data_IF_491742014234
#
_entry.id   IF_491742014234
#
_cell.length_a   1.000
_cell.length_b   1.000
_cell.length_c   1.000
_cell.angle_alpha   90.00
_cell.angle_beta   90.00
_cell.angle_gamma   90.00
#
_symmetry.space_group_name_H-M   'P 1'
#
loop_
_entity.id
_entity.type
_entity.pdbx_description
1 polymer ?
#
# COMPACT_ATOMS: atom_id res chain seq x y z
N UNK A 1 15.34 -14.72 12.04
CA UNK A 1 16.28 -14.27 10.53
C UNK A 1 15.59 -14.95 9.08
N UNK A 2 15.40 -14.06 7.84
CA UNK A 2 15.04 -14.15 6.41
C UNK A 2 16.04 -15.72 6.30
N UNK A 3 15.25 -16.65 5.92
CA UNK A 3 15.96 -17.71 5.36
C UNK A 3 16.07 -17.05 3.84
N UNK A 4 16.84 -17.97 2.72
CA UNK A 4 17.37 -17.55 1.41
C UNK A 4 16.13 -17.58 0.39
N UNK A 5 14.86 -18.31 0.17
CA UNK A 5 14.11 -18.22 -0.18
C UNK A 5 13.34 -16.62 -0.37
N UNK A 6 13.11 -16.47 1.56
CA UNK A 6 12.52 -15.34 1.37
C UNK A 6 13.42 -13.53 1.24
N UNK A 7 14.96 -14.04 1.17
CA UNK A 7 15.88 -12.84 1.04
C UNK A 7 15.87 -12.69 -0.87
N UNK A 8 15.64 -13.60 -1.31
CA UNK A 8 15.26 -13.73 -2.74
C UNK A 8 14.08 -13.11 -3.21
N UNK A 9 12.73 -13.11 -2.60
CA UNK A 9 11.67 -12.77 -2.76
C UNK A 9 11.41 -11.05 -2.44
N UNK A 10 12.34 -10.94 -1.54
CA UNK A 10 12.36 -9.34 -0.90
C UNK A 10 13.09 -8.47 -1.80
N UNK A 11 13.65 -9.28 -2.50
CA UNK A 11 15.13 -8.27 -3.74
C UNK A 11 14.74 -7.08 -4.15
N UNK A 12 13.15 -6.86 -4.70
CA UNK A 12 12.35 -5.84 -5.25
C UNK A 12 10.96 -5.21 -4.27
N UNK A 13 11.49 -5.31 -3.17
CA UNK A 13 10.34 -4.73 -2.03
C UNK A 13 9.91 -3.19 -2.69
N UNK A 14 8.73 -2.65 -1.80
CA UNK A 14 8.52 -1.31 -2.01
C UNK A 14 8.49 -0.98 -0.46
N UNK A 15 8.25 0.42 0.00
CA UNK A 15 8.06 1.32 1.31
C UNK A 15 7.38 2.44 1.07
N UNK A 16 6.46 2.47 2.19
CA UNK A 16 5.78 4.05 2.30
C UNK A 16 6.61 4.46 3.35
N UNK A 17 6.48 5.94 2.96
CA UNK A 17 6.84 6.84 3.49
C UNK A 17 5.96 8.06 3.83
N UNK A 18 5.87 9.02 4.95
CA UNK A 18 5.35 10.27 4.55
C UNK A 18 6.84 11.63 3.97
N UNK A 19 5.94 13.03 3.61
CA UNK A 19 7.11 13.43 3.21
C UNK A 19 8.16 13.38 4.44
N UNK A 20 7.69 13.64 5.31
CA UNK A 20 8.36 13.92 6.67
C UNK A 20 9.97 13.16 7.22
N UNK A 21 8.84 11.88 6.81
CA UNK A 21 9.64 10.42 6.98
C UNK A 21 10.96 10.21 5.78
N UNK A 22 10.58 10.79 4.96
CA UNK A 22 11.33 10.72 3.50
C UNK A 22 12.38 11.30 3.68
N UNK A 23 12.65 12.91 4.40
CA UNK A 23 13.70 13.26 3.82
C UNK A 23 14.19 13.56 5.33
N UNK A 24 13.46 12.70 6.65
CA UNK A 24 14.42 12.66 7.49
C UNK A 24 15.30 11.09 7.35
N UNK A 25 15.18 10.46 6.49
CA UNK A 25 15.57 8.77 6.36
C UNK A 25 16.50 8.78 4.93
N UNK A 26 16.42 9.72 4.22
CA UNK A 26 16.70 10.15 2.49
C UNK A 26 18.11 8.95 2.31
N UNK A 27 18.90 9.32 2.98
CA UNK A 27 20.39 8.85 3.12
C UNK A 27 20.68 7.25 3.15
N UNK A 28 19.39 6.81 3.99
CA UNK A 28 19.38 5.55 4.50
C UNK A 28 18.41 5.02 3.44
N UNK A 29 17.29 5.42 3.04
CA UNK A 29 16.83 4.75 1.70
C UNK A 29 17.65 4.65 0.69
N UNK A 30 18.35 5.90 0.47
CA UNK A 30 19.48 5.59 -0.81
C UNK A 30 20.48 4.46 -0.53
N UNK A 31 20.62 3.99 0.58
CA UNK A 31 21.80 2.91 0.81
C UNK A 31 21.42 1.77 0.37
N UNK A 32 19.85 1.61 0.44
CA UNK A 32 19.81 0.10 -0.02
C UNK A 32 19.40 -0.09 -1.31
N UNK A 33 19.06 0.12 -2.28
CA UNK A 33 19.37 0.31 -4.01
C UNK A 33 19.12 1.09 -4.28
N UNK A 34 19.53 1.20 -5.86
CA UNK A 34 18.24 2.48 -6.46
C UNK A 34 16.93 1.78 -7.20
N UNK A 35 16.23 2.32 -7.91
CA UNK A 35 15.38 2.10 -8.43
C UNK A 35 14.20 1.21 -7.54
N UNK A 36 14.07 1.75 -6.21
CA UNK A 36 13.34 1.24 -5.45
C UNK A 36 11.65 2.06 -5.55
N UNK A 37 10.87 0.91 -5.25
CA UNK A 37 9.50 1.77 -5.20
C UNK A 37 9.03 2.37 -3.78
N UNK A 38 9.02 3.84 -4.09
CA UNK A 38 8.82 5.10 -2.85
C UNK A 38 7.46 5.16 -2.79
N UNK A 39 6.21 4.27 -1.72
CA UNK A 39 4.96 5.27 -1.51
C UNK A 39 5.10 6.44 -1.11
N UNK A 40 4.46 7.45 -1.49
CA UNK A 40 4.13 8.50 -0.64
C UNK A 40 2.70 8.58 -0.15
N UNK A 41 2.89 8.41 0.96
CA UNK A 41 1.11 8.32 1.98
C UNK A 41 1.03 9.99 1.55
N UNK A 42 -0.59 10.28 1.56
CA UNK A 42 -0.93 11.17 1.66
C UNK A 42 -2.20 11.39 2.57
N UNK A 43 -1.58 11.55 4.20
CA UNK A 43 -2.45 11.52 5.12
C UNK A 43 -3.24 12.99 5.30
N UNK A 44 -4.58 12.51 6.19
CA UNK A 44 -5.02 13.97 6.93
C UNK A 44 -4.15 15.33 7.05
N UNK A 45 -4.24 16.52 6.76
CA UNK A 45 -3.51 17.46 6.62
C UNK A 45 -2.38 17.85 6.08
N UNK A 46 -2.09 16.89 5.01
CA UNK A 46 -1.15 16.62 4.15
C UNK A 46 -1.65 17.76 2.96
N UNK A 47 0.08 18.38 2.40
CA UNK A 47 -0.16 19.57 1.72
C UNK A 47 -0.03 18.69 -0.34
N UNK A 48 -0.87 19.10 -1.35
CA UNK A 48 -0.13 18.59 -2.30
C UNK A 48 0.80 18.95 -2.33
N UNK A 49 2.08 19.99 -2.46
CA UNK A 49 2.49 20.38 -2.39
C UNK A 49 4.03 19.66 -1.85
N UNK A 50 3.89 19.42 -0.84
CA UNK A 50 4.61 18.65 -0.12
C UNK A 50 5.26 17.27 -0.79
N UNK A 51 3.95 16.58 -1.15
CA UNK A 51 3.58 15.12 -1.99
C UNK A 51 4.51 15.49 -3.28
N UNK A 52 4.39 16.39 -4.46
CA UNK A 52 5.06 17.00 -5.43
C UNK A 52 6.65 16.98 -4.81
N UNK A 53 6.71 17.72 -4.14
CA UNK A 53 8.32 17.96 -3.75
C UNK A 53 8.88 16.70 -3.07
N UNK A 54 8.41 15.32 -2.63
CA UNK A 54 8.82 14.57 -2.15
C UNK A 54 9.26 13.66 -3.41
N UNK A 55 8.18 13.70 -3.97
CA UNK A 55 8.09 12.83 -5.55
C UNK A 55 9.55 12.82 -6.14
N UNK A 56 9.45 14.42 -5.89
CA UNK A 56 10.79 14.71 -7.01
C UNK A 56 12.16 15.06 -6.62
N UNK A 57 12.33 14.94 -5.34
CA UNK A 57 13.66 14.40 -4.48
C UNK A 57 13.48 13.08 -4.25
N UNK A 58 12.56 11.64 -4.79
CA UNK A 58 12.48 10.70 -4.72
C UNK A 58 13.46 10.08 -6.09
N UNK A 59 12.30 11.17 -6.78
CA UNK A 59 13.18 10.95 -8.16
C UNK A 59 14.58 11.16 -8.74
N UNK A 60 15.01 12.45 -8.22
CA UNK A 60 16.25 13.06 -8.10
C UNK A 60 17.28 12.20 -7.36
N UNK A 61 16.41 11.01 -6.73
CA UNK A 61 17.99 10.52 -5.70
C UNK A 61 17.96 8.73 -6.69
N UNK A 62 17.08 9.04 -7.72
CA UNK A 62 17.04 7.54 -8.74
C UNK A 62 16.34 6.31 -8.09
N UNK A 63 15.33 6.81 -7.49
CA UNK A 63 14.03 6.01 -7.19
C UNK A 63 12.72 5.90 -7.64
N UNK A 64 11.78 5.29 -7.77
CA UNK A 64 10.58 5.67 -8.21
C UNK A 64 9.27 5.87 -7.77
N UNK A 65 9.00 7.06 -7.28
CA UNK A 65 7.97 8.08 -6.28
C UNK A 65 6.75 7.58 -6.78
N UNK A 66 5.73 7.09 -5.93
CA UNK A 66 4.70 6.50 -6.34
C UNK A 66 3.12 7.13 -5.42
N UNK A 67 3.12 8.43 -5.12
CA UNK A 67 2.41 9.21 -4.34
C UNK A 67 0.62 8.57 -4.50
N UNK A 68 0.40 8.50 -3.00
CA UNK A 68 -0.74 8.60 -3.02
C UNK A 68 -1.67 9.42 -3.51
N UNK A 69 -3.39 9.25 -4.59
CA UNK A 69 -4.25 9.87 -4.58
C UNK A 69 -5.79 9.32 -3.95
N UNK A 70 -5.68 10.51 -2.96
CA UNK A 70 -6.83 10.01 -1.63
C UNK A 70 -8.21 10.14 -2.22
N UNK A 71 -9.28 9.90 -2.57
CA UNK A 71 -10.38 10.51 -3.67
C UNK A 71 -11.16 11.22 -3.05
N UNK A 72 -11.50 11.14 -1.56
CA UNK A 72 -12.00 11.68 -0.69
C UNK A 72 -11.78 13.48 -0.32
N UNK A 73 -9.76 13.55 -0.88
CA UNK A 73 -9.10 14.67 -0.45
C UNK A 73 -8.94 15.67 -1.55
N UNK A 74 -9.90 15.17 -2.69
CA UNK A 74 -9.71 16.02 -4.20
C UNK A 74 -10.94 16.32 -4.28
N UNK A 75 -11.07 18.15 -4.50
CA UNK A 75 -12.32 18.64 -4.22
C UNK A 75 -13.26 18.50 -5.95
N UNK A 76 -12.52 18.61 -6.88
CA UNK A 76 -13.11 18.42 -8.22
C UNK A 76 -11.81 17.98 -8.89
N UNK A 77 -12.65 17.59 -10.62
CA UNK A 77 -11.92 17.16 -11.61
C UNK A 77 -10.75 18.11 -11.94
N UNK A 78 -11.10 19.48 -11.87
CA UNK A 78 -10.25 20.41 -11.78
C UNK A 78 -8.70 20.23 -11.01
N UNK A 79 -8.75 20.06 -10.12
CA UNK A 79 -7.82 20.31 -9.15
C UNK A 79 -7.33 18.71 -9.07
N UNK A 80 -8.16 17.35 -9.32
CA UNK A 80 -6.98 16.44 -9.81
C UNK A 80 -6.46 16.30 -10.92
N UNK A 81 -6.68 17.15 -12.37
CA UNK A 81 -6.16 16.89 -13.19
C UNK A 81 -4.82 17.90 -13.04
N UNK A 82 -4.78 19.04 -12.62
CA UNK A 82 -3.59 19.88 -11.64
C UNK A 82 -2.79 19.41 -11.05
N UNK A 83 -3.02 18.53 -9.96
CA UNK A 83 -2.29 17.56 -8.99
C UNK A 83 -1.38 16.64 -10.34
N UNK A 84 -2.32 16.23 -10.99
CA UNK A 84 -1.60 14.50 -11.83
C UNK A 84 -0.65 15.34 -12.46
N UNK A 85 -0.87 16.24 -13.29
CA UNK A 85 0.21 17.04 -14.63
C UNK A 85 1.13 17.60 -13.62
N UNK A 86 0.95 18.27 -12.53
CA UNK A 86 1.77 18.76 -11.44
C UNK A 86 2.89 17.40 -11.04
N UNK A 87 2.42 16.50 -10.81
CA UNK A 87 3.47 14.89 -10.52
C UNK A 87 4.02 14.63 -11.81
N UNK A 88 3.54 14.77 -12.85
CA UNK A 88 4.12 14.06 -13.88
C UNK A 88 5.03 15.43 -14.76
N UNK A 89 4.87 16.60 -14.65
CA UNK A 89 5.75 17.83 -15.01
C UNK A 89 6.53 17.93 -14.52
N UNK A 90 6.43 17.96 -13.14
CA UNK A 90 7.73 18.48 -11.90
C UNK A 90 8.23 16.86 -11.34
N UNK A 91 7.95 16.10 -11.38
CA UNK A 91 8.51 14.84 -10.74
C UNK A 91 8.56 13.72 -11.75
N UNK A 92 8.29 13.64 -12.60
CA UNK A 92 8.18 12.42 -13.25
C UNK A 92 7.21 11.55 -13.03
N UNK A 93 6.29 11.69 -12.24
CA UNK A 93 5.90 10.41 -11.67
C UNK A 93 5.09 9.74 -13.03
N UNK A 94 5.32 7.87 -12.63
CA UNK A 94 4.61 7.31 -13.43
C UNK A 94 3.76 6.25 -12.96
N UNK A 95 3.38 6.09 -11.29
CA UNK A 95 3.03 5.21 -11.30
C UNK A 95 2.65 5.91 -9.74
N UNK A 96 1.20 5.25 -9.38
CA UNK A 96 0.70 5.95 -8.17
C UNK A 96 -0.70 5.04 -7.80
N UNK A 97 -0.63 5.27 -6.29
CA UNK A 97 -1.58 4.70 -5.97
C UNK A 97 -2.94 5.63 -5.74
N UNK A 98 -4.49 4.57 -5.90
CA UNK A 98 -5.46 5.42 -5.91
C UNK A 98 -6.37 4.87 -4.71
N UNK A 99 -6.62 5.28 -3.70
CA UNK A 99 -7.00 5.02 -2.32
C UNK A 99 -8.64 5.91 -2.78
N UNK A 100 -9.34 5.66 -1.33
CA UNK A 100 -10.58 6.17 -1.38
C UNK A 100 -10.32 7.31 -0.37
N UNK A 101 -9.14 7.30 0.79
CA UNK A 101 -8.77 8.17 1.61
C UNK A 101 -9.37 7.68 3.11
N UNK A 102 -8.66 8.39 4.30
CA UNK A 102 -9.44 8.11 5.62
C UNK A 102 -10.38 9.07 5.82
N UNK A 103 -10.89 10.03 5.23
CA UNK A 103 -11.90 11.49 5.49
C UNK A 103 -12.94 10.29 5.36
N UNK A 104 -14.13 10.40 6.46
CA UNK A 104 -15.26 9.77 6.85
C UNK A 104 -16.38 10.80 5.67
N UNK A 105 -16.03 11.92 5.85
CA UNK A 105 -16.44 13.05 4.90
C UNK A 105 -15.80 13.39 3.46
N UNK A 106 -16.68 13.28 2.26
CA UNK A 106 -15.50 13.98 1.35
C UNK A 106 -15.09 15.24 1.40
N UNK A 107 -14.10 15.50 1.17
CA UNK A 107 -13.49 16.83 1.22
C UNK A 107 -14.40 17.76 -0.31
N UNK A 108 -14.68 16.83 -1.71
CA UNK A 108 -15.12 17.51 -2.75
C UNK A 108 -16.21 16.45 -3.45
N UNK A 109 -15.86 16.39 -4.38
CA UNK A 109 -17.09 15.38 -5.27
C UNK A 109 -16.45 13.80 -5.20
N UNK A 110 -15.78 13.13 -4.89
CA UNK A 110 -15.23 11.80 -5.30
C UNK A 110 -15.36 11.46 -4.02
N UNK A 111 -15.34 9.91 -3.65
CA UNK A 111 -15.50 9.13 -2.45
C UNK A 111 -14.73 8.17 -2.47
N UNK A 112 -14.92 7.42 -3.84
CA UNK A 112 -13.64 6.31 -4.41
C UNK A 112 -12.79 6.68 -5.37
N UNK A 113 -11.61 5.34 -5.21
CA UNK A 113 -11.26 5.19 -6.17
C UNK A 113 -11.97 4.77 -7.57
N UNK A 114 -12.74 4.64 -8.13
CA UNK A 114 -13.59 4.23 -8.34
C UNK A 114 -13.92 5.54 -9.27
N UNK A 115 -14.55 6.64 -8.99
CA UNK A 115 -14.51 7.83 -9.43
C UNK A 115 -13.56 8.48 -9.81
N UNK A 116 -12.60 8.02 -9.45
CA UNK A 116 -10.92 9.14 -9.85
C UNK A 116 -11.00 8.19 -11.44
N UNK A 117 -10.57 6.98 -11.57
CA UNK A 117 -10.39 6.49 -12.85
C UNK A 117 -11.75 6.75 -13.79
N UNK A 118 -13.00 6.62 -13.32
CA UNK A 118 -14.05 7.24 -14.42
C UNK A 118 -14.16 8.72 -14.97
N UNK A 119 -13.05 9.42 -14.39
CA UNK A 119 -12.97 10.60 -14.82
C UNK A 119 -11.59 10.83 -16.21
N UNK A 120 -11.16 9.37 -16.80
CA UNK A 120 -10.46 9.27 -17.63
C UNK A 120 -8.97 9.57 -17.40
N UNK A 121 -8.24 10.69 -16.69
CA UNK A 121 -7.28 10.99 -16.46
C UNK A 121 -6.46 10.09 -16.52
N UNK A 122 -6.52 9.04 -16.04
CA UNK A 122 -5.65 7.92 -15.54
C UNK A 122 -5.91 6.59 -16.73
N UNK A 123 -6.19 6.77 -17.66
CA UNK A 123 -5.95 5.84 -19.16
C UNK A 123 -4.74 6.01 -19.93
N UNK A 124 -4.00 7.10 -19.78
CA UNK A 124 -3.19 7.39 -20.25
C UNK A 124 -1.43 7.89 -19.59
N UNK A 125 -0.34 7.89 -19.66
CA UNK A 125 0.64 8.54 -19.32
C UNK A 125 1.56 7.95 -18.16
N UNK A 126 0.07 6.96 -17.22
CA UNK A 126 1.36 5.99 -16.12
C UNK A 126 1.95 4.44 -16.59
N UNK A 127 2.96 4.39 -16.21
CA UNK A 127 3.07 3.42 -16.46
C UNK A 127 2.45 1.86 -15.33
N UNK A 128 2.07 2.45 -13.91
CA UNK A 128 0.99 1.44 -13.44
C UNK A 128 0.30 2.25 -12.42
N UNK A 129 -0.50 1.39 -12.35
CA UNK A 129 -1.89 2.29 -11.40
C UNK A 129 -1.73 0.98 -9.95
N UNK A 130 -1.58 1.41 -8.96
CA UNK A 130 -2.10 0.39 -7.79
C UNK A 130 -3.64 1.08 -6.80
N UNK A 131 -3.99 0.16 -6.60
CA UNK A 131 -5.58 0.34 -5.62
C UNK A 131 -5.46 -0.51 -4.48
N UNK A 132 -6.57 -0.02 -3.86
CA UNK A 132 -5.84 -0.82 -2.60
C UNK A 132 -6.89 -1.91 -2.48
N UNK A 133 -5.91 -2.96 -1.92
CA UNK A 133 -7.19 -4.57 -1.62
C UNK A 133 -6.87 -4.86 0.08
N UNK A 134 -8.03 -6.00 0.02
CA UNK A 134 -8.45 -5.48 1.44
C UNK A 134 -8.52 -6.96 1.75
N UNK A 135 -7.67 -7.85 2.14
CA UNK A 135 -7.56 -9.46 2.85
C UNK A 135 -8.55 -9.92 3.70
N UNK A 136 -8.84 -8.69 4.59
CA UNK A 136 -9.77 -8.98 5.89
C UNK A 136 -10.89 -8.08 5.87
N UNK A 137 -11.47 -7.56 4.71
CA UNK A 137 -12.18 -7.16 4.41
C UNK A 137 -11.88 -5.22 4.95
N UNK A 138 -13.23 -4.24 4.88
CA UNK A 138 -12.92 -3.23 5.47
C UNK A 138 -14.16 -2.32 5.76
N UNK A 139 -14.45 -2.02 7.06
CA UNK A 139 -15.64 -1.77 7.79
C UNK A 139 -16.29 -0.25 6.92
N UNK A 140 -14.88 0.58 7.00
CA UNK A 140 -15.74 1.80 6.30
C UNK A 140 -16.46 1.25 4.77
N UNK A 141 -15.77 0.38 4.26
CA UNK A 141 -16.44 0.04 2.86
C UNK A 141 -17.15 -0.84 2.59
N UNK A 142 -17.91 -1.72 3.44
CA UNK A 142 -19.08 -2.25 3.73
C UNK A 142 -20.25 -1.30 4.20
N UNK A 143 -19.82 -0.30 4.55
CA UNK A 143 -20.80 1.04 4.55
C UNK A 143 -21.39 1.81 3.24
N UNK A 144 -20.22 1.66 2.50
CA UNK A 144 -20.31 2.29 1.59
C UNK A 144 -21.26 1.86 -0.01
N UNK A 145 -21.88 2.49 -0.90
CA UNK A 145 -22.89 2.58 -2.08
C UNK A 145 -21.81 1.56 -3.00
N UNK A 146 -21.09 1.28 -2.91
CA UNK A 146 -19.85 -0.16 -3.72
C UNK A 146 -19.34 -1.06 -2.98
N UNK A 147 -19.94 -2.51 -2.73
CA UNK A 147 -19.17 -3.40 -2.24
C UNK A 147 -17.63 -3.59 -2.20
N UNK A 148 -17.25 -4.24 -1.83
CA UNK A 148 -15.43 -4.36 -1.65
C UNK A 148 -15.58 -5.06 -2.88
N UNK A 149 -16.28 -6.65 -3.42
CA UNK A 149 -16.03 -7.18 -4.85
C UNK A 149 -16.43 -6.56 -5.85
N UNK A 150 -17.96 -5.69 -5.83
CA UNK A 150 -18.06 -4.97 -7.07
C UNK A 150 -16.91 -3.95 -7.37
N UNK A 151 -16.07 -3.29 -6.10
CA UNK A 151 -15.21 -2.42 -6.27
C UNK A 151 -14.09 -3.19 -7.67
N UNK A 152 -13.81 -4.29 -6.65
CA UNK A 152 -13.02 -5.05 -7.31
C UNK A 152 -12.92 -5.44 -9.18
N UNK A 153 -14.00 -6.04 -9.09
CA UNK A 153 -14.66 -6.13 -10.68
C UNK A 153 -14.44 -4.91 -11.44
N UNK A 154 -14.47 -4.03 -10.98
CA UNK A 154 -14.39 -2.85 -11.81
C UNK A 154 -13.26 -2.07 -12.00
N UNK A 155 -12.40 -2.56 -11.26
CA UNK A 155 -10.49 -2.13 -11.05
C UNK A 155 -10.23 -3.24 -11.81
N UNK A 156 -10.80 -4.73 -12.33
CA UNK A 156 -9.89 -5.30 -12.98
C UNK A 156 -10.70 -5.22 -14.42
N UNK A 157 -11.98 -4.78 -14.74
CA UNK A 157 -12.82 -4.38 -15.95
C UNK A 157 -12.01 -2.77 -16.70
N UNK A 158 -11.52 -2.15 -15.81
CA UNK A 158 -10.60 -0.74 -16.24
C UNK A 158 -9.02 -1.19 -16.59
N UNK A 159 -8.60 -2.42 -16.01
CA UNK A 159 -7.12 -3.19 -16.30
C UNK A 159 -7.39 -3.57 -17.54
N UNK A 160 -8.61 -3.96 -18.31
CA UNK A 160 -8.47 -5.35 -19.69
C UNK A 160 -8.98 -3.84 -20.72
N UNK A 161 -8.94 -2.63 -20.11
CA UNK A 161 -9.31 -1.49 -21.04
C UNK A 161 -8.32 -0.04 -21.42
N UNK A 162 -7.46 -0.27 -20.75
CA UNK A 162 -6.08 0.44 -20.11
C UNK A 162 -5.04 -0.51 -20.67
N UNK A 163 -3.90 0.31 -21.64
CA UNK A 163 -2.50 -0.04 -21.52
C UNK A 163 -2.03 0.06 -20.43
N UNK A 164 -2.53 0.72 -19.45
CA UNK A 164 -1.35 0.88 -17.87
C UNK A 164 -1.47 -0.27 -17.11
N UNK A 165 -0.55 -0.99 -16.68
CA UNK A 165 -0.66 -1.79 -15.29
C UNK A 165 -1.24 -1.78 -13.94
N UNK A 166 -2.54 -2.53 -13.74
CA UNK A 166 -2.79 -2.53 -12.83
C UNK A 166 -2.37 -3.10 -11.89
N UNK A 167 -2.56 -2.80 -10.32
CA UNK A 167 -2.17 -3.78 -9.17
C UNK A 167 -2.81 -3.59 -8.13
N UNK A 168 -2.90 -4.80 -7.33
CA UNK A 168 -3.78 -4.54 -6.08
C UNK A 168 -2.31 -4.27 -5.09
N UNK A 169 -2.35 -3.42 -4.21
CA UNK A 169 -1.42 -2.79 -3.03
C UNK A 169 -2.50 -3.49 -2.00
N UNK A 170 -1.90 -4.28 -1.42
CA UNK A 170 -2.81 -4.94 0.42
C UNK A 170 -2.79 -4.22 1.38
N UNK A 171 -3.64 -3.73 2.30
CA UNK A 171 -3.51 -3.48 3.65
C UNK A 171 -2.99 -4.23 4.18
N UNK A 172 -1.74 -4.16 5.46
CA UNK A 172 -1.27 -5.11 6.04
C UNK A 172 -2.28 -5.89 7.16
N UNK A 173 -1.33 -7.40 7.02
CA UNK A 173 -2.56 -8.48 7.70
C UNK A 173 -1.05 -9.11 8.41
N UNK A 174 -1.33 -9.57 9.41
CA UNK A 174 -0.81 -10.91 10.19
C UNK A 174 -1.08 -11.92 10.18
N UNK A 175 -2.30 -12.39 9.67
CA UNK A 175 -2.93 -13.88 9.12
C UNK A 175 -2.04 -14.49 7.93
N UNK A 176 -0.95 -15.02 7.27
CA UNK A 176 -0.35 -15.24 5.88
C UNK A 176 -1.64 -16.02 5.24
N UNK A 177 -2.81 -17.63 6.13
CA UNK A 177 -3.85 -18.22 5.68
C UNK A 177 -4.54 -17.23 4.61
N UNK A 178 -5.52 -16.50 5.64
CA UNK A 178 -6.44 -15.34 4.97
C UNK A 178 -5.96 -14.72 3.73
N UNK A 179 -4.65 -13.83 3.55
CA UNK A 179 -3.95 -13.67 2.62
C UNK A 179 -4.17 -14.72 1.19
N UNK A 180 -3.67 -15.79 1.77
CA UNK A 180 -3.46 -16.76 0.89
C UNK A 180 -5.09 -17.03 -0.33
N UNK A 181 -6.03 -17.49 1.23
CA UNK A 181 -7.74 -17.78 1.03
C UNK A 181 -8.26 -16.29 -0.01
N UNK A 182 -7.43 -15.25 0.20
CA UNK A 182 -8.18 -14.14 -0.53
C UNK A 182 -7.89 -13.80 -1.53
N UNK A 183 -6.41 -14.13 -1.63
CA UNK A 183 -5.74 -13.85 -3.10
C UNK A 183 -6.35 -15.69 -4.18
N UNK A 184 -6.60 -16.79 -3.66
CA UNK A 184 -7.10 -18.04 -4.05
C UNK A 184 -8.64 -17.15 -4.67
N UNK A 185 -9.13 -17.19 -3.70
CA UNK A 185 -10.65 -16.36 -4.08
C UNK A 185 -11.04 -14.98 -5.33
N UNK A 186 -10.29 -13.84 -4.90
CA UNK A 186 -9.54 -13.42 -6.30
C UNK A 186 -9.79 -13.66 -7.77
N UNK A 187 -8.76 -15.24 -7.73
CA UNK A 187 -9.09 -15.48 -9.17
C UNK A 187 -10.17 -16.54 -9.08
N UNK A 188 -10.74 -16.99 -8.09
CA UNK A 188 -12.34 -18.05 -8.56
C UNK A 188 -13.34 -16.79 -9.38
N UNK A 189 -13.46 -15.32 -8.66
CA UNK A 189 -14.43 -14.54 -8.88
C UNK A 189 -13.62 -13.29 -10.36
N UNK A 190 -12.47 -14.61 -11.15
CA UNK A 190 -12.52 -13.97 -12.31
C UNK A 190 -11.33 -12.51 -11.93
N UNK A 191 -11.04 -12.60 -10.45
CA UNK A 191 -9.71 -10.85 -10.68
C UNK A 191 -8.27 -11.32 -11.03
N UNK A 192 -7.74 -11.35 -11.78
CA UNK A 192 -6.65 -11.39 -12.06
C UNK A 192 -5.44 -10.84 -12.17
N UNK A 193 -5.56 -10.00 -11.48
CA UNK A 193 -4.69 -8.36 -10.95
C UNK A 193 -3.78 -8.91 -10.35
N UNK A 194 -2.42 -8.37 -10.92
CA UNK A 194 -1.05 -8.95 -9.65
C UNK A 194 -1.35 -8.32 -8.29
N UNK A 195 -0.71 -8.52 -7.71
CA UNK A 195 -1.17 -8.20 -6.13
C UNK A 195 0.28 -8.12 -5.11
N UNK A 196 0.05 -6.78 -4.39
CA UNK A 196 1.54 -6.74 -3.49
C UNK A 196 1.03 -6.48 -2.27
N UNK A 197 1.79 -7.67 -1.01
CA UNK A 197 1.34 -7.71 -0.44
C UNK A 197 1.79 -6.57 0.80
N UNK A 198 1.08 -6.00 1.66
CA UNK A 198 1.44 -5.18 2.69
C UNK A 198 1.71 -5.50 3.67
N UNK A 199 3.12 -5.63 4.19
CA UNK A 199 2.92 -6.21 5.67
C UNK A 199 3.89 -5.07 6.74
N UNK A 200 3.64 -5.11 7.74
CA UNK A 200 3.87 -3.88 8.91
C UNK A 200 5.40 -4.17 9.07
N UNK A 201 6.08 -3.35 8.91
CA UNK A 201 7.39 -3.18 9.81
C UNK A 201 7.65 -3.58 11.11
N UNK A 202 8.93 -3.86 11.21
CA UNK A 202 8.98 -3.73 13.29
C UNK A 202 8.27 -2.48 13.81
N UNK A 203 7.79 -2.79 14.50
CA UNK A 203 6.99 -1.69 15.38
C UNK A 203 6.53 -2.47 16.86
N UNK A 204 6.69 -1.22 18.06
CA UNK A 204 6.01 -1.31 19.44
C UNK A 204 4.42 -1.68 19.30
N UNK A 205 4.19 -3.38 19.79
CA UNK A 205 3.09 -3.72 19.51
C UNK A 205 1.80 -2.69 19.63
N UNK A 206 1.90 -1.89 21.17
CA UNK A 206 1.03 -1.22 20.87
C UNK A 206 0.78 0.16 20.17
N UNK A 207 1.89 0.74 19.31
CA UNK A 207 1.65 0.94 17.89
C UNK A 207 0.96 0.64 16.82
N UNK A 208 1.48 -0.50 16.70
CA UNK A 208 0.26 -1.42 15.46
C UNK A 208 -1.08 -1.86 16.13
N UNK A 209 -1.12 -1.91 17.17
CA UNK A 209 -2.83 -2.16 17.55
C UNK A 209 -3.54 -0.58 17.31
N UNK A 210 -2.87 0.63 17.59
CA UNK A 210 -3.58 1.92 17.20
C UNK A 210 -3.53 1.88 15.64
N UNK A 211 -2.80 1.51 15.16
CA UNK A 211 -2.55 1.50 13.27
C UNK A 211 -3.37 0.56 12.82
N UNK A 212 -3.23 -0.84 13.31
CA UNK A 212 -4.73 -1.51 13.11
C UNK A 212 -6.49 -0.73 13.23
N UNK A 213 -6.18 -0.29 13.58
CA UNK A 213 -7.64 0.46 14.27
C UNK A 213 -8.03 1.64 13.66
N UNK A 214 -6.42 2.43 13.54
CA UNK A 214 -7.29 3.69 12.45
C UNK A 214 -7.24 2.71 10.90
N UNK A 215 -6.67 2.13 10.52
CA UNK A 215 -6.76 1.12 9.72
C UNK A 215 -7.93 0.20 8.86
N UNK A 216 -8.59 -0.09 10.14
CA UNK A 216 -9.97 -0.80 9.98
C UNK A 216 -9.48 -2.15 9.84
N UNK A 217 -8.44 -2.64 10.29
CA UNK A 217 -7.89 -4.09 10.13
C UNK A 217 -8.15 -4.81 11.47
N UNK A 218 -10.07 -5.34 11.68
CA UNK A 218 -10.39 -5.64 12.85
C UNK A 218 -10.09 -7.15 13.04
N UNK A 219 -9.50 -7.91 11.91
CA UNK A 219 -9.29 -9.95 12.41
C UNK A 219 -7.66 -9.70 12.83
N UNK A 220 -6.67 -8.69 12.10
CA UNK A 220 -5.41 -8.63 12.56
C UNK A 220 -5.43 -7.92 13.57
N UNK A 221 -6.49 -6.88 13.91
CA UNK A 221 -6.04 -6.42 15.32
C UNK A 221 -6.63 -7.33 16.84
N UNK A 222 -7.24 -8.46 16.58
CA UNK A 222 -7.50 -9.73 17.06
C UNK A 222 -6.19 -10.57 17.20
N UNK A 223 -5.12 -10.93 16.49
CA UNK A 223 -4.09 -11.62 16.34
C UNK A 223 -3.50 -10.71 17.39
N UNK A 224 -3.17 -9.77 17.30
CA UNK A 224 -2.06 -8.67 18.19
C UNK A 224 -2.68 -8.81 19.28
N UNK A 225 -3.79 -8.80 19.75
CA UNK A 225 -4.41 -8.83 21.07
C UNK A 225 -4.12 -10.07 21.70
N UNK A 226 -4.14 -11.11 21.32
CA UNK A 226 -4.51 -12.69 21.45
C UNK A 226 -2.89 -12.88 21.66
N UNK A 227 -1.96 -12.20 20.86
CA UNK A 227 -0.77 -12.87 20.75
C UNK A 227 0.07 -12.29 21.54
N UNK A 228 -0.36 -10.70 22.52
CA UNK A 228 0.09 -9.95 23.11
C UNK A 228 -0.34 -9.22 24.32
N UNK A 229 -1.19 -10.23 25.17
CA UNK A 229 -1.94 -10.00 26.14
C UNK A 229 -1.67 -9.49 27.31
N UNK A 230 -0.15 -9.87 27.34
CA UNK A 230 0.15 -9.28 28.97
C UNK A 230 1.10 -7.85 28.93
N UNK A 231 0.97 -6.95 30.10
CA UNK A 231 1.52 -5.67 29.47
C UNK A 231 3.41 -5.72 29.53
N UNK A 232 4.03 -7.01 29.57
CA UNK A 232 5.44 -6.91 29.20
C UNK A 232 5.50 -7.12 28.01
N UNK A 233 4.81 -8.09 27.33
CA UNK A 233 4.60 -8.21 25.92
C UNK A 233 4.20 -6.85 24.90
N UNK A 234 3.23 -6.04 25.40
CA UNK A 234 3.03 -4.81 25.11
C UNK A 234 3.38 -3.86 24.28
N UNK A 235 5.01 -4.09 25.45
CA UNK A 235 6.44 -3.16 25.33
C UNK A 235 7.25 -3.60 24.22
N UNK A 236 6.99 -4.72 24.09
CA UNK A 236 7.96 -5.53 23.12
C UNK A 236 7.74 -4.74 21.60
N UNK A 237 9.19 -5.17 20.90
CA UNK A 237 8.38 -4.86 19.34
C UNK A 237 8.65 -6.21 18.25
N UNK A 238 7.50 -5.78 17.81
CA UNK A 238 6.99 -6.76 16.61
C UNK A 238 8.37 -6.81 15.33
N UNK A 239 8.41 -8.06 15.25
CA UNK A 239 9.32 -8.06 13.91
C UNK A 239 8.54 -9.17 12.61
N UNK A 240 8.72 -8.53 11.37
CA UNK A 240 7.68 -9.34 10.14
C UNK A 240 8.37 -10.60 10.28
N UNK A 241 9.57 -10.76 10.62
CA UNK A 241 11.05 -12.22 9.84
C UNK A 241 9.47 -13.44 9.67
N UNK A 242 9.48 -13.92 10.88
CA UNK A 242 8.86 -15.39 11.05
C UNK A 242 7.41 -15.00 10.35
N UNK A 243 6.18 -13.98 9.94
CA UNK A 243 5.21 -13.89 8.93
C UNK A 243 5.56 -13.81 7.85
N UNK A 244 7.02 -13.11 7.30
CA UNK A 244 7.21 -13.09 6.06
C UNK A 244 8.03 -14.35 5.13
N UNK A 245 8.53 -15.28 6.29
CA UNK A 245 9.25 -16.95 6.18
C UNK A 245 7.53 -17.90 5.94
N UNK A 246 6.87 -17.20 6.68
CA UNK A 246 5.59 -18.45 6.25
C UNK A 246 4.59 -17.85 5.40
N UNK A 247 4.54 -16.34 5.02
CA UNK A 247 4.03 -15.98 4.02
C UNK A 247 4.51 -16.45 2.86
N UNK A 248 5.82 -16.39 2.16
CA UNK A 248 6.41 -16.49 1.46
C UNK A 248 6.70 -18.03 0.65
N UNK A 249 6.42 -19.08 1.66
CA UNK A 249 6.70 -20.42 1.53
C UNK A 249 5.70 -20.61 1.01
N UNK A 250 4.24 -20.37 1.45
CA UNK A 250 2.44 -20.34 1.14
C UNK A 250 2.59 -19.80 -0.20
N UNK A 251 3.14 -18.90 -0.46
CA UNK A 251 3.04 -18.48 -2.30
C UNK A 251 3.79 -19.45 -3.00
N UNK A 252 4.91 -19.52 -2.55
CA UNK A 252 5.71 -20.88 -3.10
C UNK A 252 5.04 -21.89 -3.55
N UNK A 253 4.32 -22.09 -2.52
CA UNK A 253 3.04 -23.67 -2.21
C UNK A 253 2.37 -23.61 -3.20
N UNK A 254 1.98 -22.36 -3.54
CA UNK A 254 0.45 -21.86 -4.32
C UNK A 254 1.00 -21.35 -5.64
N UNK A 255 0.79 -22.20 -6.50
CA UNK A 255 1.46 -21.84 -7.87
C UNK A 255 0.37 -20.57 -8.49
N UNK A 256 -1.01 -20.78 -7.96
CA UNK A 256 -2.61 -20.05 -8.35
C UNK A 256 -2.55 -18.43 -8.05
N UNK A 257 -1.84 -18.00 -6.85
CA UNK A 257 -2.05 -16.82 -6.51
C UNK A 257 -1.29 -15.73 -7.06
N UNK A 258 -1.53 -14.73 -7.67
CA UNK A 258 -0.89 -13.92 -8.39
C UNK A 258 -0.07 -12.70 -7.89
N UNK A 259 0.35 -13.22 -6.31
CA UNK A 259 1.56 -12.52 -5.36
C UNK A 259 2.64 -12.26 -6.17
N UNK A 260 3.14 -11.08 -5.96
CA UNK A 260 4.39 -10.92 -6.64
C UNK A 260 5.22 -9.93 -6.27
N UNK A 261 5.04 -9.04 -5.03
CA UNK A 261 6.04 -8.29 -4.05
C UNK A 261 5.59 -8.15 -2.96
N UNK A 262 5.92 -7.50 -1.66
CA UNK A 262 6.08 -6.86 -0.64
C UNK A 262 6.19 -5.71 -0.62
N UNK A 263 5.10 -5.03 0.31
CA UNK A 263 5.46 -3.80 0.56
C UNK A 263 5.52 -3.39 2.32
N UNK A 264 6.43 -2.45 2.48
CA UNK A 264 6.00 -2.54 3.85
C UNK A 264 5.86 -1.12 4.29
N UNK A 265 5.21 -1.31 5.29
CA UNK A 265 4.49 -0.15 6.26
C UNK A 265 5.57 0.47 7.30
N UNK A 266 6.41 1.10 7.42
CA UNK A 266 7.56 1.29 8.56
C UNK A 266 7.05 1.93 9.83
N UNK A 267 6.01 1.19 10.27
CA UNK A 267 5.70 1.86 11.54
C UNK A 267 6.50 2.04 12.61
N UNK A 268 7.22 1.60 12.56
CA UNK A 268 8.52 1.87 13.91
C UNK A 268 9.73 2.25 13.34
N UNK A 269 9.50 2.73 11.91
CA UNK A 269 11.03 3.56 11.31
C UNK A 269 11.86 2.68 10.21
N UNK A 270 12.08 3.57 9.20
CA UNK A 270 12.83 2.75 7.74
C UNK A 270 14.46 2.13 8.42
N UNK A 271 15.04 2.43 9.36
CA UNK A 271 16.14 2.36 10.13
C UNK A 271 15.75 0.61 10.71
N UNK A 272 14.71 0.15 11.44
CA UNK A 272 14.42 -0.61 11.87
C UNK A 272 14.07 -1.85 11.00
N UNK A 273 13.24 -1.70 10.13
CA UNK A 273 12.96 -1.97 9.42
C UNK A 273 14.25 -2.65 8.03
N UNK A 274 14.86 -1.79 7.71
CA UNK A 274 16.10 -2.10 6.97
C UNK A 274 17.04 -3.23 7.92
N UNK A 275 17.37 -3.13 9.23
CA UNK A 275 17.50 -4.03 9.73
C UNK A 275 16.76 -5.22 10.23
N UNK A 276 16.15 -5.79 10.09
CA UNK A 276 14.92 -6.76 10.02
C UNK A 276 14.98 -7.92 8.68
N UNK A 277 15.29 -6.78 7.61
CA UNK A 277 15.14 -7.67 6.47
C UNK A 277 16.59 -8.00 5.70
N UNK A 278 17.45 -7.41 5.89
CA UNK A 278 19.42 -7.50 6.06
C UNK A 278 19.69 -8.85 6.84
#
# INVERSE_FOLDING_TARGET
MLNSISKDFLSDFSVEVTPNVYIKNKELLNSISKQKRIFIAYIEGSNKEDIINTAKLIAQDGNIPVPHIPARQIKDKSELKNFLDALKSKANVREVLLIAGSNKIPYGEFESSIQLIETGYFNEGLKTIYFAGHPEGNVDIEESRISLDASLKLKQDFANTTETNVVLLTQFCFDSNQIILWANKLREDGIHLPIEIGVAGPAKITSLIKYSIDCGVGPSLKILENNFSNLTELATTYSPVDFLNDLIQKINANKNVNIQNIHFYPFGGIKELIKSIN
#
